data_IF_615017616161
#
_entry.id   IF_615017616161
#
_cell.length_a   1.000
_cell.length_b   1.000
_cell.length_c   1.000
_cell.angle_alpha   90.00
_cell.angle_beta   90.00
_cell.angle_gamma   90.00
#
_symmetry.space_group_name_H-M   'P 1'
#
loop_
_entity.id
_entity.type
_entity.pdbx_description
1 polymer ?
#
# COMPACT_ATOMS: atom_id res chain seq x y z
N UNK A 1 11.95 -9.79 -9.18
CA UNK A 1 12.97 -9.81 -8.78
C UNK A 1 13.52 -8.76 -8.32
N UNK A 2 13.08 -7.31 -8.09
CA UNK A 2 13.38 -6.16 -7.10
C UNK A 2 12.52 -5.83 -5.71
N UNK A 3 11.93 -6.22 -5.92
CA UNK A 3 10.40 -6.37 -4.78
C UNK A 3 9.97 -4.62 -4.94
N UNK A 4 10.13 -3.64 -6.16
CA UNK A 4 9.71 -2.87 -6.15
C UNK A 4 8.22 -2.94 -6.71
N UNK A 5 7.86 -1.59 -6.42
CA UNK A 5 6.31 -1.50 -6.94
C UNK A 5 6.25 -1.13 -8.35
N UNK A 6 5.67 -1.95 -9.00
CA UNK A 6 5.52 -1.69 -10.70
C UNK A 6 4.15 -0.67 -10.83
N UNK A 7 2.75 -0.36 -9.89
CA UNK A 7 1.80 0.07 -10.45
C UNK A 7 0.92 -0.20 -9.09
N UNK A 8 0.06 0.44 -8.64
CA UNK A 8 -1.10 0.56 -8.33
C UNK A 8 -2.49 0.90 -8.40
N UNK A 9 -3.39 0.38 -8.06
CA UNK A 9 -5.10 0.51 -8.45
C UNK A 9 -6.12 0.96 -7.29
N UNK A 10 -6.58 1.98 -7.48
CA UNK A 10 -7.78 2.40 -6.74
C UNK A 10 -9.14 2.67 -6.86
N UNK A 11 -10.32 2.06 -6.60
CA UNK A 11 -11.43 2.73 -6.96
C UNK A 11 -11.81 2.77 -5.96
N UNK A 12 -12.83 3.94 -5.90
CA UNK A 12 -13.55 4.47 -4.67
C UNK A 12 -13.79 6.23 -4.75
N UNK A 13 -14.54 6.48 -3.80
CA UNK A 13 -14.71 8.21 -3.53
C UNK A 13 -13.19 8.45 -3.33
N UNK A 14 -12.73 9.86 -3.83
CA UNK A 14 -11.55 10.24 -3.69
C UNK A 14 -10.04 9.98 -4.20
N UNK A 15 -10.27 8.57 -4.85
CA UNK A 15 -9.49 7.91 -5.78
C UNK A 15 -8.14 8.62 -6.39
N UNK A 16 -8.43 9.74 -6.90
CA UNK A 16 -7.61 10.42 -7.37
C UNK A 16 -6.57 10.97 -6.40
N UNK A 17 -7.06 11.60 -5.39
CA UNK A 17 -6.34 11.99 -3.93
C UNK A 17 -5.00 11.53 -3.23
N UNK A 18 -5.57 9.84 -3.45
CA UNK A 18 -4.77 8.82 -2.81
C UNK A 18 -3.92 8.31 -4.22
N UNK A 19 -3.99 8.48 -5.55
CA UNK A 19 -3.04 8.08 -6.66
C UNK A 19 -1.65 8.81 -6.63
N UNK A 20 -1.63 10.27 -5.86
CA UNK A 20 -0.49 11.25 -5.77
C UNK A 20 0.61 10.21 -4.77
N UNK A 21 0.32 9.70 -3.99
CA UNK A 21 0.92 8.63 -2.83
C UNK A 21 1.41 8.09 -4.04
N UNK A 22 0.98 6.42 -4.04
CA UNK A 22 1.31 5.55 -5.50
C UNK A 22 2.44 5.97 -6.29
N UNK A 23 2.02 7.11 -7.23
CA UNK A 23 2.06 7.97 -8.24
C UNK A 23 4.13 7.78 -7.44
N UNK A 24 4.23 8.46 -6.25
CA UNK A 24 5.34 8.63 -5.90
C UNK A 24 6.19 7.95 -5.40
N UNK A 25 5.53 6.54 -5.13
CA UNK A 25 6.45 5.58 -4.59
C UNK A 25 7.14 4.64 -5.88
N UNK A 26 6.29 5.02 -7.49
CA UNK A 26 6.81 4.59 -8.16
C UNK A 26 7.97 5.34 -8.55
N UNK A 27 8.20 6.34 -8.54
CA UNK A 27 8.88 7.13 -8.65
C UNK A 27 10.06 7.47 -8.36
N UNK A 28 9.86 6.92 -7.11
CA UNK A 28 10.96 6.85 -6.13
C UNK A 28 11.37 5.33 -5.68
N UNK A 29 11.07 4.51 -6.59
CA UNK A 29 11.69 3.21 -6.75
C UNK A 29 11.13 2.58 -5.53
N UNK A 30 10.20 2.02 -4.85
CA UNK A 30 9.87 1.83 -3.48
C UNK A 30 9.50 0.74 -3.80
N UNK A 31 9.52 -0.46 -2.54
CA UNK A 31 9.32 -1.55 -2.25
C UNK A 31 7.98 -1.30 -1.29
N UNK A 32 7.47 -2.61 -0.87
CA UNK A 32 5.90 -2.92 -0.52
C UNK A 32 6.87 -2.57 1.43
N UNK A 33 7.87 -2.72 1.62
CA UNK A 33 8.01 -2.61 2.90
C UNK A 33 8.29 -1.48 3.25
N UNK A 34 8.69 0.10 2.35
CA UNK A 34 8.48 1.38 2.48
C UNK A 34 7.33 2.24 2.77
N UNK A 35 6.28 1.18 1.97
CA UNK A 35 4.75 1.49 2.57
C UNK A 35 4.22 0.85 3.61
N UNK A 36 4.58 -0.44 3.76
CA UNK A 36 3.61 -1.00 4.86
C UNK A 36 4.43 -0.38 6.12
N UNK A 37 5.46 0.37 6.11
CA UNK A 37 6.36 0.83 7.46
C UNK A 37 6.26 2.17 7.36
N UNK A 38 5.22 2.66 6.46
CA UNK A 38 4.78 4.31 6.90
C UNK A 38 3.61 4.29 7.37
N UNK A 39 4.11 5.04 8.59
CA UNK A 39 2.91 5.53 9.55
C UNK A 39 1.22 5.90 8.61
N UNK A 40 0.19 5.81 8.38
CA UNK A 40 -0.45 6.69 7.66
C UNK A 40 -1.28 7.06 8.84
N UNK A 41 -2.06 7.90 8.68
CA UNK A 41 -3.28 8.55 9.80
C UNK A 41 -4.41 7.81 9.74
N UNK A 42 -4.82 7.74 10.93
CA UNK A 42 -5.97 6.38 11.28
C UNK A 42 -7.06 7.23 11.87
N UNK A 43 -8.65 7.55 11.42
CA UNK A 43 -8.98 6.56 10.19
C UNK A 43 -9.01 7.85 8.78
N UNK A 44 -8.64 6.89 8.09
CA UNK A 44 -8.18 7.61 7.04
C UNK A 44 -8.80 6.84 5.35
N UNK A 45 -8.96 7.35 4.26
CA UNK A 45 -8.76 6.06 3.19
C UNK A 45 -7.25 6.40 2.82
N UNK A 46 -6.53 6.66 2.83
CA UNK A 46 -5.12 6.84 2.76
C UNK A 46 -4.50 5.42 3.46
N UNK A 47 -4.87 4.98 4.70
CA UNK A 47 -4.90 3.91 5.27
C UNK A 47 -4.94 2.54 4.52
N UNK A 48 -5.37 2.56 3.32
CA UNK A 48 -5.50 1.34 2.89
C UNK A 48 -4.38 0.92 1.71
N UNK A 49 -3.73 2.62 1.72
CA UNK A 49 -2.72 1.40 0.69
C UNK A 49 -1.37 1.25 1.76
N UNK A 50 -1.24 1.69 2.58
CA UNK A 50 -0.69 0.83 3.91
C UNK A 50 -0.99 -0.91 3.76
N UNK A 51 -2.19 -0.76 4.18
CA UNK A 51 -3.01 -1.86 4.51
C UNK A 51 -3.00 -3.45 3.29
N UNK A 52 -3.24 -2.50 2.25
CA UNK A 52 -2.69 -3.43 0.88
C UNK A 52 -1.36 -3.65 0.74
N UNK A 53 -0.34 -2.95 0.95
CA UNK A 53 1.37 -3.67 1.63
C UNK A 53 1.73 -4.45 2.40
N UNK A 54 0.74 -4.55 3.29
CA UNK A 54 1.13 -4.98 4.62
C UNK A 54 0.13 -6.07 4.25
N UNK A 55 -0.85 -6.31 3.26
CA UNK A 55 -1.00 -7.79 2.89
C UNK A 55 -0.12 -8.60 2.08
N UNK A 56 0.58 -7.57 0.96
CA UNK A 56 1.70 -8.20 0.42
C UNK A 56 2.70 -9.08 1.37
N UNK A 57 2.61 -8.36 2.40
CA UNK A 57 4.45 -8.71 3.04
C UNK A 57 3.61 -9.67 4.08
N UNK A 58 2.21 -10.05 4.57
CA UNK A 58 1.57 -11.00 5.47
C UNK A 58 1.82 -10.43 7.12
N UNK A 59 1.65 -8.82 6.72
CA UNK A 59 1.95 -8.44 8.27
C UNK A 59 0.97 -7.90 8.68
N UNK A 60 -0.33 -7.49 8.22
CA UNK A 60 -1.65 -7.51 8.07
C UNK A 60 -1.88 -8.19 9.12
N UNK A 61 -2.75 -7.34 9.91
CA UNK A 61 -3.89 -7.37 10.77
C UNK A 61 -4.57 -6.90 11.19
N UNK A 62 -5.64 -6.16 10.30
CA UNK A 62 -6.53 -5.61 10.40
C UNK A 62 -7.76 -6.05 9.01
N UNK A 63 -7.13 -7.14 8.47
CA UNK A 63 -7.67 -8.00 7.38
C UNK A 63 -7.21 -9.65 7.85
N UNK A 64 -7.75 -10.45 7.02
CA UNK A 64 -7.23 -12.19 7.27
C UNK A 64 -5.76 -12.41 6.65
N UNK A 65 -4.90 -12.92 7.03
CA UNK A 65 -3.68 -12.54 6.18
C UNK A 65 -3.78 -13.58 5.49
N UNK A 66 -2.77 -13.41 4.00
CA UNK A 66 -2.24 -14.35 3.15
C UNK A 66 -2.48 -16.10 3.82
N UNK A 67 -2.90 -17.40 3.22
CA UNK A 67 -2.74 -18.42 3.93
C UNK A 67 -1.11 -18.44 3.16
N UNK A 68 -0.31 -18.53 4.24
CA UNK A 68 1.55 -19.10 3.84
C UNK A 68 1.15 -20.03 2.51
N UNK A 69 1.77 -19.79 1.65
CA UNK A 69 1.88 -21.08 0.66
C UNK A 69 3.33 -22.13 1.06
#
# INVERSE_FOLDING_TARGET
KTGRILGMGICGTNAGELIAEATLAIEMGCDMSDIALTIHAHPTLSETTAFATEMAEGTITDLLPPKKK
#
